data_IF_977463033875
#
_entry.id   IF_977463033875
#
_cell.length_a   1.000
_cell.length_b   1.000
_cell.length_c   1.000
_cell.angle_alpha   90.00
_cell.angle_beta   90.00
_cell.angle_gamma   90.00
#
_symmetry.space_group_name_H-M   'P 1'
#
loop_
_entity.id
_entity.type
_entity.pdbx_description
1 polymer ?
#
# COMPACT_ATOMS: atom_id res chain seq x y z
N UNK A 1 -5.46 -16.23 21.32
CA UNK A 1 -5.95 -16.21 20.11
C UNK A 1 -6.29 -17.10 19.40
N UNK A 2 -7.63 -17.43 18.63
CA UNK A 2 -8.40 -17.84 17.83
C UNK A 2 -7.55 -18.31 16.49
N UNK A 3 -7.56 -19.17 16.30
CA UNK A 3 -6.98 -19.52 15.21
C UNK A 3 -7.63 -19.22 13.85
N UNK A 4 -7.00 -19.72 12.75
CA UNK A 4 -7.37 -19.23 10.99
C UNK A 4 -8.59 -20.15 10.81
N UNK A 5 -8.53 -21.35 11.38
CA UNK A 5 -9.68 -21.92 11.17
C UNK A 5 -10.89 -21.82 11.67
N UNK A 6 -11.10 -21.52 13.09
CA UNK A 6 -12.18 -20.85 14.02
C UNK A 6 -12.63 -19.91 13.47
N UNK A 7 -11.95 -18.52 12.88
CA UNK A 7 -12.00 -17.52 12.58
C UNK A 7 -13.19 -17.42 11.42
N UNK A 8 -12.73 -18.67 10.72
CA UNK A 8 -13.25 -18.39 9.18
C UNK A 8 -14.45 -18.42 9.02
N UNK A 9 -14.22 -19.99 10.12
CA UNK A 9 -15.91 -21.41 10.57
C UNK A 9 -16.57 -19.65 10.78
N UNK A 10 -16.12 -19.21 11.78
CA UNK A 10 -17.40 -18.27 12.59
C UNK A 10 -17.70 -17.02 11.55
N UNK A 11 -16.62 -16.34 10.59
CA UNK A 11 -17.30 -15.60 9.52
C UNK A 11 -18.30 -15.81 8.58
N UNK A 12 -18.32 -17.36 8.13
CA UNK A 12 -18.92 -17.93 7.00
C UNK A 12 -20.37 -18.68 7.81
N UNK A 13 -20.05 -19.10 9.16
CA UNK A 13 -21.37 -19.50 9.84
C UNK A 13 -22.69 -18.08 10.13
N UNK A 14 -21.91 -17.22 10.15
CA UNK A 14 -23.05 -15.57 10.52
C UNK A 14 -23.20 -15.53 8.72
N UNK A 15 -22.24 -15.46 7.75
CA UNK A 15 -22.86 -15.20 6.78
C UNK A 15 -24.13 -16.17 6.35
N UNK A 16 -23.93 -17.74 6.49
CA UNK A 16 -24.46 -18.47 6.07
C UNK A 16 -26.01 -18.61 7.07
N UNK A 17 -26.20 -18.34 8.32
CA UNK A 17 -27.37 -17.99 9.05
C UNK A 17 -28.02 -17.02 8.98
N UNK A 18 -27.49 -15.43 8.47
CA UNK A 18 -28.06 -14.19 8.48
C UNK A 18 -28.52 -14.39 6.89
N UNK A 19 -29.68 -14.14 6.89
CA UNK A 19 -30.44 -14.20 5.30
C UNK A 19 -30.37 -12.86 4.63
N UNK A 20 -30.10 -11.77 4.89
CA UNK A 20 -29.98 -10.27 5.09
C UNK A 20 -28.31 -10.64 4.05
N UNK A 21 -27.56 -11.50 4.80
CA UNK A 21 -26.37 -11.73 3.28
C UNK A 21 -26.69 -13.17 2.52
N UNK A 22 -26.17 -12.25 1.24
CA UNK A 22 -26.27 -13.43 0.10
C UNK A 22 -25.37 -13.97 -0.64
N UNK A 23 -23.80 -12.63 -0.73
CA UNK A 23 -22.65 -13.46 -1.20
C UNK A 23 -21.32 -13.08 0.22
N UNK A 24 -20.14 -13.47 0.41
CA UNK A 24 -19.53 -13.18 1.24
C UNK A 24 -18.14 -14.10 0.42
N UNK A 25 -17.24 -12.96 0.51
CA UNK A 25 -16.14 -13.08 -0.04
C UNK A 25 -14.94 -13.05 1.36
N UNK A 26 -13.95 -13.12 0.86
CA UNK A 26 -12.20 -13.18 1.88
C UNK A 26 -11.27 -12.13 0.58
N UNK A 27 -10.75 -11.02 1.14
CA UNK A 27 -9.80 -10.60 0.40
C UNK A 27 -8.65 -10.21 0.92
N UNK A 28 -7.18 -9.20 0.10
CA UNK A 28 -6.12 -9.14 0.89
C UNK A 28 -5.54 -9.84 1.27
N UNK A 29 -4.57 -10.01 2.19
CA UNK A 29 -3.04 -10.98 1.87
C UNK A 29 -3.37 -12.45 2.11
N UNK A 30 -4.29 -12.96 2.70
CA UNK A 30 -4.79 -14.08 3.18
C UNK A 30 -4.94 -15.09 1.83
N UNK A 31 -5.54 -14.30 0.65
CA UNK A 31 -6.01 -15.13 -0.22
C UNK A 31 -4.44 -15.33 -1.25
N UNK A 32 -3.58 -14.13 -1.03
CA UNK A 32 -2.68 -14.05 -2.28
C UNK A 32 -1.67 -15.62 -1.73
N UNK A 33 -1.24 -16.16 -2.67
CA UNK A 33 -0.75 -17.61 -2.40
C UNK A 33 1.09 -17.18 -2.36
N UNK A 34 1.62 -16.05 -3.00
CA UNK A 34 2.43 -15.51 -2.90
C UNK A 34 3.20 -14.98 -1.64
N UNK A 35 2.13 -14.40 -0.55
CA UNK A 35 2.30 -13.88 1.10
C UNK A 35 2.70 -15.39 1.69
N UNK A 36 3.74 -15.12 2.42
CA UNK A 36 3.51 -16.56 3.67
C UNK A 36 3.15 -15.87 4.57
N UNK A 37 1.85 -16.98 5.27
CA UNK A 37 0.87 -16.77 6.16
C UNK A 37 1.55 -16.53 7.71
N UNK A 38 1.22 -15.61 8.44
CA UNK A 38 1.64 -15.30 9.75
C UNK A 38 0.70 -14.89 10.12
N UNK A 39 0.87 -14.90 11.74
CA UNK A 39 -0.19 -14.58 12.96
C UNK A 39 -0.82 -12.78 12.95
N UNK A 40 0.25 -11.91 11.66
CA UNK A 40 0.15 -10.72 12.09
C UNK A 40 -1.42 -10.29 10.60
N UNK A 41 -1.35 -11.21 9.87
CA UNK A 41 -2.21 -11.41 8.88
C UNK A 41 -3.78 -10.80 9.43
N UNK A 42 -4.49 -9.81 9.15
CA UNK A 42 -5.73 -9.53 9.32
C UNK A 42 -6.48 -10.25 8.71
N UNK A 43 -7.96 -10.28 8.86
CA UNK A 43 -9.24 -10.94 8.08
C UNK A 43 -9.34 -9.83 6.93
N UNK A 44 -10.09 -9.73 5.80
CA UNK A 44 -10.43 -8.95 5.04
C UNK A 44 -11.53 -9.57 4.90
N UNK A 45 -12.67 -9.67 5.05
CA UNK A 45 -14.44 -9.93 4.77
C UNK A 45 -15.45 -9.11 4.40
N UNK A 46 -16.07 -9.52 3.19
CA UNK A 46 -16.97 -8.55 2.03
C UNK A 46 -18.22 -9.35 2.02
N UNK A 47 -19.23 -8.75 3.41
CA UNK A 47 -20.09 -9.54 3.25
C UNK A 47 -20.99 -8.73 2.08
N UNK A 48 -22.44 -9.29 0.98
CA UNK A 48 -23.15 -8.52 0.15
C UNK A 48 -24.45 -8.68 1.10
N UNK A 49 -24.88 -7.03 1.26
CA UNK A 49 -26.28 -7.56 1.75
C UNK A 49 -27.34 -6.59 0.99
N UNK A 50 -28.83 -7.35 1.63
CA UNK A 50 -29.67 -6.93 0.57
C UNK A 50 -30.09 -5.77 1.95
N UNK A 51 -29.86 -5.51 3.49
CA UNK A 51 -30.74 -4.78 3.92
C UNK A 51 -29.82 -4.01 4.86
N UNK A 52 -28.96 -3.20 4.32
CA UNK A 52 -27.48 -2.36 4.89
C UNK A 52 -28.18 -1.13 5.87
N UNK A 53 -28.99 -0.83 6.20
CA UNK A 53 -29.63 0.24 7.52
C UNK A 53 -29.96 -0.69 8.46
N UNK A 54 -30.22 -1.72 8.18
CA UNK A 54 -30.50 -3.49 9.07
C UNK A 54 -29.20 -3.49 10.37
N UNK A 55 -27.69 -3.66 9.63
CA UNK A 55 -26.86 -3.68 10.27
C UNK A 55 -26.01 -2.47 10.52
N UNK A 56 -26.51 -1.41 10.13
CA UNK A 56 -26.38 0.15 10.72
C UNK A 56 -27.05 0.90 12.00
N UNK A 57 -28.22 -0.10 12.43
CA UNK A 57 -29.10 0.10 13.26
C UNK A 57 -28.78 0.56 14.92
N UNK A 58 -28.36 -0.85 14.97
CA UNK A 58 -26.86 -0.85 15.77
C UNK A 58 -25.21 -2.02 15.79
N UNK A 59 -25.08 -1.97 16.76
CA UNK A 59 -23.44 -2.37 16.37
C UNK A 59 -23.79 -4.15 17.41
N UNK A 60 -24.72 -4.30 17.32
CA UNK A 60 -24.94 -5.81 18.84
C UNK A 60 -24.34 -7.21 18.17
N UNK A 61 -24.92 -7.05 16.77
CA UNK A 61 -24.78 -8.61 15.50
C UNK A 61 -23.63 -8.61 16.06
N UNK A 62 -22.69 -7.52 15.98
CA UNK A 62 -21.03 -8.44 15.36
C UNK A 62 -20.32 -8.89 17.05
N UNK A 63 -21.39 -8.33 18.19
CA UNK A 63 -20.80 -9.71 19.26
C UNK A 63 -20.43 -10.49 19.22
N UNK A 64 -21.18 -11.71 18.00
CA UNK A 64 -20.52 -12.58 17.92
C UNK A 64 -19.18 -13.30 17.60
N UNK A 65 -18.58 -12.06 17.12
CA UNK A 65 -17.38 -12.33 16.54
C UNK A 65 -16.21 -12.05 17.74
N UNK A 66 -16.82 -12.19 19.09
CA UNK A 66 -16.14 -12.08 20.26
C UNK A 66 -15.34 -10.84 20.66
N UNK A 67 -14.80 -10.36 21.89
CA UNK A 67 -14.69 -9.11 22.60
C UNK A 67 -13.93 -8.33 21.87
N UNK A 68 -14.26 -7.01 21.77
CA UNK A 68 -13.31 -5.83 20.85
C UNK A 68 -12.71 -5.22 21.80
N UNK A 69 -11.16 -5.76 21.83
CA UNK A 69 -10.33 -4.09 22.08
C UNK A 69 -10.71 -2.68 21.72
N UNK A 70 -10.96 -2.66 20.47
CA UNK A 70 -11.23 -1.03 19.63
C UNK A 70 -12.12 -1.53 18.28
N UNK A 71 -13.19 -0.32 17.67
CA UNK A 71 -13.78 -0.80 16.68
C UNK A 71 -13.78 0.89 15.98
N UNK A 72 -13.28 0.78 14.81
CA UNK A 72 -13.39 2.00 13.98
C UNK A 72 -14.79 1.95 12.68
N UNK A 73 -15.36 2.68 12.56
CA UNK A 73 -16.32 2.60 11.44
C UNK A 73 -16.15 4.08 10.34
N UNK A 74 -15.07 3.80 9.23
CA UNK A 74 -14.93 4.39 8.87
C UNK A 74 -15.49 4.93 7.91
N UNK A 75 -16.97 4.55 7.38
CA UNK A 75 -17.72 5.73 6.93
C UNK A 75 -18.74 6.40 7.80
N UNK A 76 -18.34 6.28 9.47
CA UNK A 76 -19.36 6.66 10.31
C UNK A 76 -18.15 7.50 11.11
N UNK A 77 -17.65 8.24 10.84
CA UNK A 77 -16.78 9.32 11.43
C UNK A 77 -17.07 10.75 11.18
N UNK A 78 -16.85 11.64 11.92
CA UNK A 78 -16.69 12.89 11.53
C UNK A 78 -15.90 13.90 10.91
N UNK A 79 -14.84 13.25 11.50
CA UNK A 79 -13.52 14.04 11.34
C UNK A 79 -13.08 13.65 10.16
N UNK A 80 -13.16 12.68 9.33
CA UNK A 80 -12.50 12.09 8.21
C UNK A 80 -14.20 11.75 7.72
N UNK A 81 -13.97 12.25 6.22
CA UNK A 81 -15.44 11.94 5.35
C UNK A 81 -15.86 10.59 4.59
N UNK A 82 -16.75 9.86 4.89
CA UNK A 82 -17.03 8.53 3.79
C UNK A 82 -16.43 8.52 2.59
N UNK A 83 -15.89 7.65 2.06
CA UNK A 83 -15.38 7.36 0.80
C UNK A 83 -15.62 6.55 0.00
N UNK A 84 -16.00 5.43 1.04
CA UNK A 84 -16.37 3.82 -0.05
C UNK A 84 -17.52 4.41 -0.69
N UNK A 85 -18.17 4.91 -0.99
CA UNK A 85 -19.73 5.06 -1.28
C UNK A 85 -21.05 4.89 -0.73
N UNK A 86 -21.79 3.75 -1.31
CA UNK A 86 -23.04 3.01 -0.56
C UNK A 86 -22.48 1.84 0.41
N UNK A 87 -20.94 1.59 0.52
CA UNK A 87 -20.52 0.65 0.88
C UNK A 87 -20.18 1.19 2.86
N UNK A 88 -20.39 0.17 3.85
CA UNK A 88 -19.96 0.71 4.66
C UNK A 88 -19.63 -0.61 5.68
N UNK A 89 -18.05 -0.19 6.68
CA UNK A 89 -17.13 -0.90 7.11
C UNK A 89 -16.97 -1.09 8.66
N UNK A 90 -16.05 -2.23 8.78
CA UNK A 90 -15.86 -2.37 10.57
C UNK A 90 -14.64 -2.73 10.38
N UNK A 91 -14.10 -2.25 11.04
CA UNK A 91 -12.09 -2.33 11.02
C UNK A 91 -12.54 -2.51 12.93
N UNK A 92 -12.26 -3.85 13.33
CA UNK A 92 -12.51 -4.85 14.78
C UNK A 92 -10.71 -4.96 14.97
N UNK A 93 -10.40 -4.79 16.13
CA UNK A 93 -9.47 -5.26 16.82
C UNK A 93 -10.39 -6.18 17.96
N UNK A 94 -9.78 -7.55 18.05
CA UNK A 94 -10.49 -8.44 19.38
C UNK A 94 -9.16 -8.76 20.66
N UNK A 95 -9.75 -9.23 21.57
CA UNK A 95 -9.52 -9.39 22.68
C UNK A 95 -8.10 -10.12 22.73
N UNK A 96 -8.68 -11.36 21.70
CA UNK A 96 -7.65 -12.55 21.47
C UNK A 96 -6.54 -11.66 20.69
N UNK A 97 -6.35 -10.63 19.68
CA UNK A 97 -5.55 -10.06 19.08
C UNK A 97 -5.75 -10.36 17.34
N UNK A 98 -6.63 -10.85 17.18
CA UNK A 98 -6.88 -11.09 16.08
C UNK A 98 -7.75 -9.65 15.79
N UNK A 99 -7.49 -9.48 14.35
CA UNK A 99 -8.37 -8.37 13.38
C UNK A 99 -9.17 -8.40 12.31
N UNK A 100 -9.80 -7.96 12.26
CA UNK A 100 -11.26 -8.20 11.17
C UNK A 100 -11.64 -6.60 10.65
N UNK A 101 -11.27 -6.66 9.22
CA UNK A 101 -11.69 -5.54 8.28
C UNK A 101 -12.82 -6.12 8.00
N UNK A 102 -13.92 -5.77 8.34
CA UNK A 102 -15.31 -6.21 7.30
C UNK A 102 -16.03 -5.17 6.88
N UNK A 103 -16.49 -5.41 5.51
CA UNK A 103 -17.17 -4.43 4.60
C UNK A 103 -18.30 -5.08 4.72
N UNK A 104 -19.25 -4.29 4.69
CA UNK A 104 -21.00 -4.64 3.77
C UNK A 104 -20.92 -3.85 2.59
N UNK A 105 -21.38 -4.59 1.29
CA UNK A 105 -21.58 -4.08 0.26
C UNK A 105 -22.95 -4.39 -0.33
N UNK A 106 -24.08 -3.32 -0.78
CA UNK A 106 -25.20 -3.96 -1.20
C UNK A 106 -25.29 -5.42 -2.14
N UNK A 107 -25.69 -5.80 -2.39
CA UNK A 107 -25.72 -7.07 -3.27
C UNK A 107 -26.04 -7.19 -4.50
N UNK A 108 -26.61 -5.69 -4.91
CA UNK A 108 -26.75 -5.61 -6.26
C UNK A 108 -25.83 -4.74 -6.62
N UNK A 109 -24.42 -4.40 -6.50
CA UNK A 109 -22.81 -3.99 -6.65
C UNK A 109 -22.07 -5.13 -6.60
N UNK A 110 -22.49 -6.15 -6.71
CA UNK A 110 -21.54 -7.62 -6.68
C UNK A 110 -20.72 -7.73 -7.92
N UNK A 111 -21.35 -7.09 -9.14
CA UNK A 111 -21.03 -7.62 -10.54
C UNK A 111 -19.96 -5.80 -10.71
N UNK A 112 -20.08 -5.03 -10.12
CA UNK A 112 -19.40 -3.79 -10.51
C UNK A 112 -18.04 -3.98 -9.20
N UNK A 113 -18.03 -4.92 -8.09
CA UNK A 113 -17.15 -5.33 -7.08
C UNK A 113 -16.60 -6.18 -7.93
N UNK A 114 -16.77 -6.77 -8.47
CA UNK A 114 -15.74 -8.39 -9.24
C UNK A 114 -15.21 -7.67 -10.74
N UNK A 115 -15.66 -6.58 -11.27
CA UNK A 115 -14.78 -5.81 -11.82
C UNK A 115 -13.68 -4.83 -11.48
N UNK A 116 -14.20 -4.21 -10.80
CA UNK A 116 -12.84 -3.27 -9.85
C UNK A 116 -12.18 -4.24 -8.99
N UNK A 117 -12.52 -5.32 -9.00
CA UNK A 117 -11.40 -6.07 -7.77
C UNK A 117 -10.03 -5.65 -8.16
N UNK A 118 -9.15 -5.75 -7.10
CA UNK A 118 -8.19 -6.08 -7.47
C UNK A 118 -7.50 -7.41 -7.71
N UNK A 119 -8.41 -8.30 -7.99
CA UNK A 119 -7.95 -9.78 -8.43
C UNK A 119 -7.61 -10.52 -7.14
N UNK A 120 -7.33 -10.17 -5.53
CA UNK A 120 -7.27 -10.61 -4.41
C UNK A 120 -8.52 -10.94 -3.75
N UNK A 121 -9.37 -11.89 -4.04
CA UNK A 121 -10.62 -12.22 -3.69
C UNK A 121 -10.80 -13.65 -4.07
N UNK A 122 -11.59 -14.55 -2.77
CA UNK A 122 -11.50 -15.60 -2.60
C UNK A 122 -13.41 -15.85 -2.12
N UNK A 123 -14.13 -16.47 -2.87
CA UNK A 123 -15.48 -16.82 -2.41
C UNK A 123 -15.58 -17.75 -1.80
N UNK A 124 -16.18 -17.15 -0.51
CA UNK A 124 -16.51 -18.06 0.80
C UNK A 124 -17.89 -18.34 0.55
N UNK A 125 -18.61 -17.88 0.00
CA UNK A 125 -20.44 -18.29 0.45
C UNK A 125 -21.24 -17.50 -0.63
N UNK A 126 -21.61 -18.40 -1.53
CA UNK A 126 -22.98 -17.56 -2.96
C UNK A 126 -24.37 -18.23 -2.50
N UNK A 127 -25.04 -17.99 -1.97
CA UNK A 127 -26.38 -18.59 -1.76
C UNK A 127 -27.31 -17.94 -2.87
N UNK A 128 -27.27 -17.53 -3.99
CA UNK A 128 -27.90 -16.77 -4.85
C UNK A 128 -26.88 -17.57 -6.49
N UNK A 129 -25.98 -17.63 -6.13
CA UNK A 129 -24.75 -18.11 -7.42
C UNK A 129 -25.03 -16.57 -8.39
N UNK A 130 -24.91 -15.61 -7.77
CA UNK A 130 -24.26 -14.19 -8.12
C UNK A 130 -23.38 -14.25 -9.39
N UNK A 131 -22.44 -15.16 -8.56
CA UNK A 131 -20.86 -15.13 -9.32
C UNK A 131 -21.20 -16.22 -10.38
N UNK A 132 -20.81 -15.94 -11.06
CA UNK A 132 -21.00 -16.46 -12.78
C UNK A 132 -19.97 -17.31 -13.18
N UNK A 133 -18.87 -16.93 -12.80
CA UNK A 133 -17.96 -17.62 -13.43
C UNK A 133 -16.68 -17.62 -11.92
N UNK A 134 -15.43 -18.78 -12.30
CA UNK A 134 -14.68 -19.19 -11.51
C UNK A 134 -13.93 -17.88 -11.17
N UNK A 135 -13.61 -17.26 -9.71
CA UNK A 135 -12.82 -16.38 -9.48
C UNK A 135 -11.74 -16.89 -8.35
N UNK A 136 -10.56 -16.13 -8.99
CA UNK A 136 -9.70 -16.88 -8.49
C UNK A 136 -8.79 -16.30 -8.35
N UNK A 137 -8.01 -16.01 -6.89
CA UNK A 137 -7.44 -15.07 -6.60
C UNK A 137 -5.84 -14.73 -7.47
N UNK A 138 -4.97 -13.64 -7.65
CA UNK A 138 -4.15 -12.93 -8.03
C UNK A 138 -3.94 -11.83 -7.80
N UNK A 139 -2.31 -11.81 -7.92
CA UNK A 139 -1.72 -10.27 -7.20
C UNK A 139 -1.14 -9.80 -8.60
N UNK A 140 -1.48 -10.53 -10.03
CA UNK A 140 -0.89 -9.43 -11.07
C UNK A 140 -1.07 -7.88 -10.90
N UNK A 141 -2.03 -7.67 -10.55
CA UNK A 141 -2.28 -6.10 -10.23
C UNK A 141 -1.14 -5.22 -9.68
N UNK A 142 -0.50 -5.83 -9.07
CA UNK A 142 0.32 -5.23 -7.78
C UNK A 142 1.57 -5.79 -8.28
N UNK A 143 2.18 -6.51 -9.67
CA UNK A 143 3.63 -6.32 -10.13
C UNK A 143 3.74 -5.68 -10.86
N UNK A 144 4.98 -5.21 -10.43
CA UNK A 144 5.68 -4.68 -10.92
C UNK A 144 5.81 -4.24 -12.56
N UNK A 145 5.34 -2.47 -12.96
CA UNK A 145 5.47 -2.61 -14.46
C UNK A 145 6.52 -2.27 -15.08
N UNK A 146 6.81 -2.58 -16.15
CA UNK A 146 7.92 -2.06 -17.03
C UNK A 146 7.33 -0.74 -17.11
N UNK A 147 8.68 0.10 -16.71
CA UNK A 147 8.38 1.50 -17.33
C UNK A 147 8.46 2.03 -18.69
N UNK A 148 7.40 2.36 -19.67
CA UNK A 148 7.83 3.41 -20.41
C UNK A 148 9.00 4.53 -20.46
N UNK A 149 9.28 4.54 -21.83
CA UNK A 149 10.23 5.93 -21.30
C UNK A 149 10.01 7.35 -21.07
N UNK A 150 8.59 7.67 -20.95
CA UNK A 150 8.22 8.91 -20.32
C UNK A 150 7.92 8.31 -19.05
N UNK A 151 7.42 7.33 -17.96
CA UNK A 151 7.08 7.49 -16.65
C UNK A 151 8.67 7.48 -16.27
N UNK A 152 9.44 6.74 -16.76
CA UNK A 152 11.04 7.08 -16.80
C UNK A 152 11.52 8.80 -16.50
N UNK A 153 11.27 9.38 -17.95
CA UNK A 153 11.58 10.30 -17.17
C UNK A 153 10.81 11.54 -16.03
N UNK A 154 9.19 11.06 -15.84
CA UNK A 154 8.07 11.95 -15.26
C UNK A 154 8.93 11.53 -13.61
N UNK A 155 9.41 9.83 -13.56
CA UNK A 155 10.21 9.70 -12.22
C UNK A 155 11.39 10.27 -11.46
N UNK A 156 12.15 10.33 -12.39
CA UNK A 156 13.02 11.27 -12.76
C UNK A 156 12.50 13.14 -12.14
N UNK A 157 12.13 13.60 -13.27
CA UNK A 157 11.84 14.98 -12.94
C UNK A 157 11.05 15.24 -11.75
N UNK A 158 9.90 14.12 -10.99
CA UNK A 158 9.31 14.28 -9.55
C UNK A 158 9.90 13.95 -8.36
N UNK A 159 11.40 12.97 -8.60
CA UNK A 159 12.32 12.98 -7.67
C UNK A 159 13.26 14.41 -7.31
N UNK A 160 14.10 14.69 -8.66
CA UNK A 160 14.69 15.85 -8.64
C UNK A 160 14.03 16.88 -8.30
N UNK A 161 12.58 17.62 -8.86
CA UNK A 161 12.15 18.94 -8.57
C UNK A 161 11.93 19.03 -6.82
N UNK A 162 11.25 17.77 -6.52
CA UNK A 162 10.46 17.77 -4.97
C UNK A 162 12.19 18.10 -4.00
N UNK A 163 12.91 17.38 -4.60
CA UNK A 163 14.14 17.65 -3.80
C UNK A 163 14.53 18.57 -3.39
N UNK A 164 14.30 19.83 -4.58
CA UNK A 164 14.26 21.45 -4.36
C UNK A 164 13.56 21.96 -3.03
N UNK A 165 12.19 21.12 -3.12
CA UNK A 165 11.77 21.27 -1.63
C UNK A 165 11.97 20.97 -0.16
N UNK A 166 12.82 19.96 0.07
CA UNK A 166 13.66 19.39 1.01
C UNK A 166 14.65 19.98 1.15
N UNK A 167 15.25 20.61 0.19
CA UNK A 167 16.66 21.80 0.55
C UNK A 167 16.08 23.01 0.81
N UNK A 168 15.16 23.05 0.26
CA UNK A 168 14.19 25.11 0.88
C UNK A 168 14.05 24.90 2.06
N UNK A 169 13.31 23.51 2.66
CA UNK A 169 13.02 23.22 3.92
C UNK A 169 14.02 23.52 5.22
N UNK A 170 14.89 22.49 4.59
CA UNK A 170 16.38 22.60 5.71
C UNK A 170 16.94 23.81 5.36
N UNK A 171 17.39 24.36 4.54
CA UNK A 171 17.84 26.00 4.61
C UNK A 171 16.95 27.45 5.34
N UNK A 172 15.65 26.81 5.39
CA UNK A 172 14.44 27.82 5.72
C UNK A 172 14.63 27.30 7.46
N UNK A 173 15.08 26.27 7.96
CA UNK A 173 14.88 25.67 9.06
C UNK A 173 13.15 24.89 9.58
N UNK A 174 12.72 24.90 8.60
CA UNK A 174 11.46 23.88 8.61
C UNK A 174 11.76 23.03 8.43
N UNK A 175 12.24 21.67 9.47
CA UNK A 175 12.61 20.58 9.14
C UNK A 175 11.58 19.66 8.87
N UNK A 176 10.14 19.43 9.48
CA UNK A 176 9.14 18.73 9.16
C UNK A 176 8.66 18.75 8.08
N UNK A 177 8.68 20.30 7.17
CA UNK A 177 8.02 20.77 5.65
C UNK A 177 9.35 19.35 5.04
N UNK A 178 10.43 19.61 5.35
CA UNK A 178 11.44 19.08 4.09
C UNK A 178 11.66 16.86 4.59
N UNK A 179 11.20 16.70 6.03
CA UNK A 179 10.88 15.15 6.40
C UNK A 179 9.77 14.91 5.16
N UNK A 180 8.70 15.64 5.50
CA UNK A 180 7.35 14.97 4.61
C UNK A 180 7.49 14.85 3.40
N UNK A 181 8.32 16.23 2.83
CA UNK A 181 9.03 15.73 0.87
C UNK A 181 9.54 14.57 0.68
N UNK A 182 10.68 14.62 1.72
CA UNK A 182 11.56 13.88 1.78
C UNK A 182 10.96 11.75 1.59
N UNK A 183 9.43 11.87 3.10
CA UNK A 183 8.97 10.67 3.06
C UNK A 183 8.01 10.05 1.90
N UNK A 184 7.13 11.34 1.52
CA UNK A 184 6.10 11.22 0.64
C UNK A 184 6.03 10.90 -1.00
N UNK A 185 7.63 11.85 -0.97
CA UNK A 185 7.69 11.81 -2.46
C UNK A 185 9.13 11.41 -3.21
N UNK A 186 10.09 12.05 -2.47
CA UNK A 186 11.56 11.83 -3.04
C UNK A 186 11.14 10.14 -2.85
N UNK A 187 11.37 9.47 -1.32
CA UNK A 187 12.16 8.51 -1.20
C UNK A 187 11.08 6.85 -2.04
N UNK A 188 9.84 7.91 -2.28
CA UNK A 188 9.05 6.64 -2.68
C UNK A 188 9.29 6.67 -4.49
N UNK A 189 10.11 8.19 -4.95
CA UNK A 189 10.28 7.69 -6.19
C UNK A 189 11.62 6.95 -6.77
N UNK A 190 12.38 7.52 -5.30
CA UNK A 190 13.92 6.48 -5.33
C UNK A 190 13.63 4.97 -5.35
N UNK A 191 12.75 4.51 -4.38
CA UNK A 191 11.82 3.20 -4.14
C UNK A 191 11.30 2.35 -5.46
N UNK A 192 10.90 3.20 -6.36
CA UNK A 192 10.48 3.12 -7.66
C UNK A 192 11.41 2.87 -8.88
N UNK A 193 12.04 3.72 -8.74
CA UNK A 193 13.29 3.82 -9.44
C UNK A 193 14.19 1.98 -9.21
N UNK A 194 14.26 2.06 -7.98
CA UNK A 194 14.97 0.69 -7.83
C UNK A 194 14.29 -0.74 -7.98
N UNK A 195 12.45 -0.45 -7.93
CA UNK A 195 11.28 -1.32 -8.17
C UNK A 195 11.98 -1.56 -9.80
N UNK A 196 11.93 -0.55 -10.59
CA UNK A 196 12.44 -0.74 -12.00
C UNK A 196 13.37 -1.72 -12.37
N UNK A 197 14.34 -1.48 -12.04
CA UNK A 197 16.13 -2.09 -11.62
C UNK A 197 15.69 -3.22 -11.47
N UNK A 198 15.29 -3.62 -10.33
CA UNK A 198 14.82 -5.04 -9.76
C UNK A 198 13.78 -5.76 -11.13
N UNK A 199 13.10 -5.16 -11.48
CA UNK A 199 11.88 -5.46 -12.30
C UNK A 199 13.22 -5.73 -14.20
N UNK A 200 13.59 -4.85 -14.21
CA UNK A 200 14.38 -5.20 -15.24
C UNK A 200 15.92 -6.10 -15.43
N UNK A 201 16.17 -7.09 -13.85
CA UNK A 201 16.61 -7.99 -14.11
C UNK A 201 15.84 -9.59 -13.89
N UNK A 202 14.97 -9.54 -13.24
CA UNK A 202 14.20 -10.60 -12.55
C UNK A 202 12.64 -10.48 -13.17
N UNK A 203 12.76 -9.83 -14.28
CA UNK A 203 11.49 -10.08 -15.13
C UNK A 203 10.38 -9.13 -13.76
N UNK A 204 9.41 -8.59 -14.59
CA UNK A 204 7.96 -7.85 -14.19
C UNK A 204 7.11 -8.57 -14.14
N UNK A 205 7.64 -9.52 -13.79
CA UNK A 205 6.23 -10.98 -13.29
C UNK A 205 5.69 -11.10 -11.76
N UNK A 206 5.97 -10.52 -10.52
CA UNK A 206 5.62 -10.60 -9.59
C UNK A 206 5.88 -9.09 -8.39
N UNK A 207 5.03 -8.94 -7.34
CA UNK A 207 5.11 -7.91 -6.62
C UNK A 207 6.38 -7.72 -5.78
N UNK A 208 6.73 -6.09 -5.36
CA UNK A 208 7.39 -5.83 -3.79
C UNK A 208 6.81 -5.88 -2.47
N UNK A 209 4.92 -6.07 -2.90
CA UNK A 209 4.58 -5.75 -1.86
C UNK A 209 4.12 -4.23 -1.59
N UNK A 210 3.17 -4.03 -1.09
CA UNK A 210 2.60 -2.77 -0.66
C UNK A 210 3.67 -2.33 0.13
N UNK A 211 4.03 -0.84 -0.16
CA UNK A 211 5.05 0.20 0.99
C UNK A 211 6.41 -0.79 0.58
N UNK A 212 6.78 -1.30 -0.70
CA UNK A 212 8.08 -2.28 -1.03
C UNK A 212 8.56 -2.96 -0.16
N UNK A 213 7.57 -3.49 0.84
CA UNK A 213 8.14 -4.58 2.33
C UNK A 213 9.00 -4.98 1.58
N UNK A 214 8.92 -6.10 0.58
CA UNK A 214 10.12 -6.97 0.16
C UNK A 214 11.14 -7.02 -1.00
N UNK A 215 11.42 -5.48 -0.65
CA UNK A 215 12.50 -4.71 -1.49
C UNK A 215 13.54 -5.36 -1.11
N UNK A 216 14.04 -5.60 0.10
CA UNK A 216 15.24 -5.71 1.00
C UNK A 216 15.67 -7.40 -0.18
N UNK A 217 14.81 -8.54 -0.22
CA UNK A 217 15.22 -9.33 -0.58
C UNK A 217 15.72 -9.44 -2.29
N UNK A 218 15.99 -8.84 -2.82
CA UNK A 218 16.39 -7.74 -4.38
C UNK A 218 17.48 -7.52 -4.45
N UNK A 219 17.62 -6.63 -3.12
CA UNK A 219 18.99 -5.94 -3.33
C UNK A 219 19.93 -5.62 -2.81
N UNK A 220 21.26 -5.47 -3.24
CA UNK A 220 22.49 -5.51 -2.54
C UNK A 220 22.08 -5.45 -1.38
N UNK A 221 23.16 -6.14 -0.35
CA UNK A 221 23.08 -5.47 1.15
C UNK A 221 23.82 -4.20 1.23
N UNK A 222 24.72 -3.85 0.73
CA UNK A 222 25.27 -2.02 0.50
C UNK A 222 23.99 -1.28 0.26
N UNK A 223 23.17 -1.56 -0.77
CA UNK A 223 21.93 -0.65 -1.34
C UNK A 223 21.10 -0.32 -0.45
N UNK A 224 20.83 -1.96 0.46
CA UNK A 224 19.86 -1.71 1.54
C UNK A 224 20.38 -1.14 2.83
N UNK A 225 21.44 -1.41 3.15
CA UNK A 225 22.28 -0.44 4.23
C UNK A 225 22.28 1.06 3.75
N UNK A 226 22.45 1.14 2.89
CA UNK A 226 22.53 3.08 1.97
C UNK A 226 20.59 3.50 2.44
N UNK A 227 20.07 2.83 2.10
CA UNK A 227 18.30 2.56 1.87
C UNK A 227 18.05 3.27 3.06
N UNK A 228 18.54 2.17 4.17
CA UNK A 228 17.98 2.12 5.59
C UNK A 228 18.57 3.73 5.84
N UNK A 229 19.74 3.96 5.72
CA UNK A 229 20.50 5.02 6.38
C UNK A 229 19.41 6.27 6.32
N UNK A 230 18.70 6.65 5.20
CA UNK A 230 17.94 7.64 4.55
C UNK A 230 17.00 7.74 5.56
N UNK A 231 16.28 7.12 6.38
CA UNK A 231 15.49 6.88 7.25
C UNK A 231 16.40 7.59 9.07
N UNK A 232 16.96 8.57 8.54
CA UNK A 232 17.45 9.14 9.59
C UNK A 232 17.30 10.57 9.61
N UNK A 233 16.05 11.43 9.94
CA UNK A 233 15.91 12.68 9.73
C UNK A 233 15.65 13.36 11.15
N UNK A 234 16.17 12.65 12.72
CA UNK A 234 16.11 13.51 13.63
C UNK A 234 16.53 14.91 13.82
N UNK A 235 17.44 15.50 12.99
CA UNK A 235 18.04 16.68 12.92
C UNK A 235 18.57 16.71 11.81
N UNK A 236 18.67 18.39 11.21
CA UNK A 236 18.78 19.04 10.04
C UNK A 236 20.23 18.57 9.09
N UNK A 237 21.13 18.15 10.07
CA UNK A 237 22.47 17.80 9.57
C UNK A 237 22.28 16.09 8.73
N UNK A 238 21.54 15.27 10.00
CA UNK A 238 20.79 13.52 9.28
C UNK A 238 19.87 14.03 8.30
N UNK A 239 18.88 14.65 7.76
CA UNK A 239 18.30 14.95 6.66
C UNK A 239 19.03 15.38 5.68
N UNK A 240 20.19 15.91 6.10
CA UNK A 240 20.72 16.77 4.61
C UNK A 240 21.77 15.08 4.29
N UNK A 241 22.25 14.78 5.02
CA UNK A 241 22.54 13.62 4.57
C UNK A 241 21.55 12.10 4.23
N UNK A 242 20.44 12.04 4.79
CA UNK A 242 19.31 11.01 4.22
C UNK A 242 19.46 11.68 2.74
N UNK A 243 19.01 13.13 2.36
CA UNK A 243 18.81 13.42 1.19
C UNK A 243 19.68 13.12 0.17
N UNK A 244 21.17 13.37 0.61
CA UNK A 244 22.10 12.88 -0.50
C UNK A 244 22.64 11.42 -0.67
N UNK A 245 22.44 10.84 0.29
CA UNK A 245 22.15 9.50 0.42
C UNK A 245 21.12 9.01 -0.87
N UNK A 246 20.09 9.41 -0.91
CA UNK A 246 18.77 9.40 -2.05
C UNK A 246 19.24 9.88 -3.31
N UNK A 247 20.16 10.96 -3.26
CA UNK A 247 20.63 11.30 -4.47
C UNK A 247 21.55 10.58 -5.43
N UNK A 248 22.67 9.85 -4.43
CA UNK A 248 23.49 8.24 -4.57
C UNK A 248 22.89 7.33 -5.21
N UNK A 249 21.64 7.16 -4.39
CA UNK A 249 21.04 5.83 -4.71
C UNK A 249 20.18 6.62 -6.00
N UNK A 250 19.78 7.25 -6.44
CA UNK A 250 18.64 7.86 -7.66
C UNK A 250 19.80 7.49 -9.04
N UNK A 251 20.73 8.36 -8.49
CA UNK A 251 21.96 8.29 -9.54
C UNK A 251 22.05 6.79 -10.37
N UNK A 252 22.64 6.20 -9.58
CA UNK A 252 22.33 4.78 -9.38
C UNK A 252 21.83 4.27 -10.19
N UNK A 253 21.11 3.71 -10.22
CA UNK A 253 19.19 3.18 -10.13
C UNK A 253 18.88 3.72 -11.72
N UNK A 254 18.54 5.15 -11.48
CA UNK A 254 18.05 6.10 -12.76
C UNK A 254 19.05 5.49 -14.09
N UNK A 255 20.37 5.19 -13.77
CA UNK A 255 21.34 5.45 -14.71
C UNK A 255 21.10 3.99 -15.40
N UNK A 256 21.22 2.78 -14.85
CA UNK A 256 20.80 1.59 -14.85
C UNK A 256 19.65 1.32 -15.58
N UNK A 257 18.97 1.90 -14.77
CA UNK A 257 17.55 1.45 -16.01
C UNK A 257 17.21 2.30 -16.93
N UNK A 258 17.83 3.38 -17.14
CA UNK A 258 18.37 4.37 -18.64
C UNK A 258 18.95 3.01 -19.44
N UNK A 259 19.86 2.91 -19.09
CA UNK A 259 20.76 1.95 -19.97
C UNK A 259 20.17 0.11 -20.21
N UNK A 260 19.24 -0.17 -19.52
CA UNK A 260 18.65 -1.53 -19.02
C UNK A 260 17.81 -1.15 -20.40
N UNK A 261 17.33 -0.41 -20.20
CA UNK A 261 16.08 -0.26 -21.43
C UNK A 261 16.21 0.62 -22.45
N UNK A 262 17.24 1.56 -22.81
CA UNK A 262 17.70 2.08 -23.67
C UNK A 262 16.86 3.43 -23.65
N UNK A 263 16.80 4.24 -22.25
CA UNK A 263 16.18 5.51 -22.57
C UNK A 263 17.14 6.49 -22.05
N UNK A 264 16.85 7.61 -22.12
CA UNK A 264 17.75 8.78 -22.37
C UNK A 264 17.64 9.18 -21.23
N UNK A 265 19.32 9.05 -20.02
CA UNK A 265 19.59 9.63 -18.90
C UNK A 265 18.61 11.20 -18.89
N UNK A 266 18.16 11.60 -18.25
CA UNK A 266 17.67 12.95 -18.00
C UNK A 266 19.39 14.07 -17.15
N UNK A 267 19.34 15.56 -17.17
CA UNK A 267 19.78 16.28 -16.76
C UNK A 267 19.44 17.21 -15.98
N UNK A 268 18.14 16.88 -15.18
CA UNK A 268 18.12 17.55 -14.01
C UNK A 268 18.97 17.13 -13.02
N UNK A 269 19.22 15.55 -12.74
CA UNK A 269 20.65 15.74 -11.79
C UNK A 269 21.71 16.56 -11.66
N UNK A 270 22.09 16.83 -12.86
CA UNK A 270 23.44 17.83 -12.84
C UNK A 270 23.14 19.26 -12.39
N UNK A 271 21.99 19.77 -12.90
CA UNK A 271 21.20 20.78 -12.64
C UNK A 271 20.75 21.04 -10.76
N UNK A 272 20.01 20.24 -10.73
CA UNK A 272 19.51 20.45 -9.27
C UNK A 272 20.54 20.04 -8.63
N UNK A 273 21.43 19.08 -8.67
CA UNK A 273 23.02 19.26 -7.65
C UNK A 273 23.96 20.10 -7.58
N UNK A 274 24.28 20.91 -8.54
CA UNK A 274 24.58 22.60 -8.27
C UNK A 274 23.70 23.75 -7.64
N UNK A 275 22.40 23.11 -7.91
CA UNK A 275 21.45 24.23 -7.35
C UNK A 275 21.67 23.88 -5.65
N UNK A 276 21.59 22.67 -5.31
CA UNK A 276 21.76 21.74 -3.76
C UNK A 276 22.93 22.26 -3.53
N UNK A 277 24.42 22.25 -3.89
CA UNK A 277 25.43 22.19 -3.19
C UNK A 277 25.52 24.41 -2.73
N UNK A 278 24.99 24.65 -4.18
CA UNK A 278 25.27 26.42 -4.04
C UNK A 278 24.66 26.44 -2.68
N UNK A 279 23.33 26.05 -2.35
CA UNK A 279 22.57 26.13 -1.12
C UNK A 279 23.49 25.61 0.71
N UNK A 280 23.57 24.34 0.12
CA UNK A 280 24.09 23.86 1.41
C UNK A 280 25.71 24.67 1.73
N UNK A 281 26.74 24.81 1.04
CA UNK A 281 27.86 25.74 1.46
C UNK A 281 27.58 26.81 1.96
N UNK A 282 26.78 27.45 1.25
CA UNK A 282 26.29 29.01 1.84
C UNK A 282 25.56 28.87 3.17
N UNK A 283 24.87 27.95 3.65
CA UNK A 283 24.70 27.86 5.14
C UNK A 283 26.16 27.75 6.01
N UNK A 284 25.61 28.40 7.16
CA UNK A 284 26.73 28.46 8.71
C UNK A 284 26.72 27.25 9.53
#
# INVERSE_FOLDING_TARGET
>A
MRDEQEMMKLFVDFARNDQRIRLAVMEGSRTNRHIPRDTFQDYDISYFVTEMDSFKANDQWLDVFGDRIMMQKPEDMELFPAELGNWFSYIMLFADGNKLDLTLIPVGEAEDYFAKSDGLVEVLLDKDRIVSHEVRASDRQYWIQRPTAREFDDCCNEFWMVSTYVVKGLARKEILFAIDHLNEIARPNLLRMMAWRIGSEHGYTFSLGKNYKFIERYLPNEDWDDLLSTYTENSYANTWRSLFVCYELFRKYSKAVAESLGYIYPNYDETITKYTERIYDSLP
#
